data_IF_202036600367
#
_entry.id   IF_202036600367
#
_cell.length_a   1.000
_cell.length_b   1.000
_cell.length_c   1.000
_cell.angle_alpha   90.00
_cell.angle_beta   90.00
_cell.angle_gamma   90.00
#
_symmetry.space_group_name_H-M   'P 1'
#
loop_
_entity.id
_entity.type
_entity.pdbx_description
1 polymer ?
#
# COMPACT_ATOMS: atom_id res chain seq x y z
N UNK A 1 -14.14 13.11 -14.91
CA UNK A 1 -13.05 13.42 -14.34
C UNK A 1 -12.61 14.48 -14.49
N UNK A 2 -12.08 15.59 -13.41
CA UNK A 2 -11.43 16.83 -13.31
C UNK A 2 -10.19 17.11 -13.88
N UNK A 3 -9.64 17.62 -14.54
CA UNK A 3 -8.21 17.48 -15.06
C UNK A 3 -7.41 17.82 -13.79
N UNK A 4 -8.04 18.54 -12.84
CA UNK A 4 -7.78 19.45 -12.07
C UNK A 4 -6.76 18.46 -10.36
N UNK A 5 -7.57 17.11 -10.62
CA UNK A 5 -6.97 15.58 -9.49
C UNK A 5 -5.43 15.32 -9.78
N UNK A 6 -5.81 14.71 -11.05
CA UNK A 6 -4.13 14.28 -11.73
C UNK A 6 -2.67 15.33 -11.53
N UNK A 7 -3.20 16.47 -11.56
CA UNK A 7 -1.36 17.38 -11.00
C UNK A 7 -1.57 17.80 -9.61
N UNK A 8 -2.07 17.10 -8.82
CA UNK A 8 -1.54 17.34 -7.33
C UNK A 8 -0.49 16.11 -6.86
N UNK A 9 -0.21 15.35 -7.68
CA UNK A 9 0.89 14.42 -6.85
C UNK A 9 1.60 13.85 -8.34
N UNK A 10 2.82 13.23 -8.33
CA UNK A 10 3.52 13.05 -9.65
C UNK A 10 4.37 11.79 -9.11
N UNK A 11 4.53 10.74 -9.69
CA UNK A 11 4.88 9.01 -9.43
C UNK A 11 6.89 9.34 -9.62
N UNK A 12 7.25 9.05 -8.64
CA UNK A 12 8.46 8.76 -8.51
C UNK A 12 9.41 7.38 -9.02
N UNK A 13 8.68 6.39 -8.11
CA UNK A 13 9.13 5.22 -8.53
C UNK A 13 8.40 4.41 -7.68
N UNK A 14 9.01 2.90 -7.61
CA UNK A 14 8.67 1.75 -7.06
C UNK A 14 9.73 1.02 -6.40
N UNK A 15 9.39 0.59 -5.25
CA UNK A 15 10.21 -1.09 -4.60
C UNK A 15 9.66 -1.82 -4.34
N UNK A 16 9.68 -2.96 -4.60
CA UNK A 16 9.00 -4.22 -4.21
C UNK A 16 9.59 -5.55 -3.76
N UNK A 17 9.61 -5.91 -2.07
CA UNK A 17 10.25 -6.98 -1.62
C UNK A 17 9.26 -8.45 -1.65
N UNK A 18 9.90 -8.96 -2.02
CA UNK A 18 9.58 -10.30 -2.46
C UNK A 18 10.13 -10.89 -1.21
N UNK A 19 9.47 -12.04 0.32
CA UNK A 19 9.61 -12.57 0.60
C UNK A 19 10.86 -13.57 0.27
N UNK A 20 10.22 -14.44 -1.44
CA UNK A 20 11.07 -15.18 -1.70
C UNK A 20 12.53 -15.40 -2.35
N UNK A 21 12.72 -13.79 -2.28
CA UNK A 21 14.00 -13.61 -2.40
C UNK A 21 15.49 -13.55 -1.28
N UNK A 22 14.79 -14.14 -0.18
CA UNK A 22 15.35 -13.96 1.15
C UNK A 22 15.67 -15.32 1.29
N UNK A 23 16.48 -15.92 1.94
CA UNK A 23 16.89 -17.40 2.34
C UNK A 23 16.51 -17.12 4.05
N UNK A 24 15.36 -18.05 4.05
CA UNK A 24 14.34 -18.27 5.44
C UNK A 24 15.57 -19.56 6.03
N UNK A 25 15.56 -19.60 6.86
CA UNK A 25 16.09 -21.04 8.03
C UNK A 25 15.13 -22.49 8.56
N UNK A 26 13.99 -21.69 7.99
CA UNK A 26 12.30 -22.98 7.78
C UNK A 26 11.89 -23.02 6.10
N UNK A 27 12.11 -24.04 6.04
CA UNK A 27 11.25 -24.31 4.53
C UNK A 27 9.94 -24.07 4.54
N UNK A 28 9.46 -22.95 3.50
CA UNK A 28 8.31 -23.12 2.91
C UNK A 28 7.05 -22.77 3.02
N UNK A 29 6.55 -21.87 4.43
CA UNK A 29 5.12 -21.27 4.65
C UNK A 29 5.21 -19.12 4.19
N UNK A 30 6.60 -18.81 4.27
CA UNK A 30 6.70 -17.33 4.09
C UNK A 30 6.83 -16.76 2.91
N UNK A 31 7.49 -17.43 2.02
CA UNK A 31 8.05 -17.17 0.28
C UNK A 31 6.97 -16.27 -0.50
N UNK A 32 5.36 -16.31 -0.02
CA UNK A 32 4.30 -15.94 -0.72
C UNK A 32 3.80 -14.47 -0.53
N UNK A 33 4.35 -13.99 0.55
CA UNK A 33 4.30 -12.77 1.03
C UNK A 33 5.06 -11.78 0.40
N UNK A 34 4.76 -10.27 -0.03
CA UNK A 34 5.45 -9.34 -0.26
C UNK A 34 4.86 -8.28 -0.21
N UNK A 35 5.87 -6.79 -0.35
CA UNK A 35 5.43 -5.90 0.17
C UNK A 35 5.55 -4.79 -1.48
N UNK A 36 4.44 -4.17 -1.84
CA UNK A 36 4.94 -3.24 -2.78
C UNK A 36 4.62 -1.70 -2.40
N UNK A 37 5.51 -1.09 -2.63
CA UNK A 37 5.53 0.24 -2.13
C UNK A 37 5.46 1.23 -3.18
N UNK A 38 5.18 2.21 -3.73
CA UNK A 38 4.76 3.15 -4.94
C UNK A 38 5.24 4.98 -4.07
N UNK A 39 5.65 5.24 -4.93
CA UNK A 39 6.13 6.36 -4.41
C UNK A 39 6.08 7.77 -5.22
N UNK A 40 5.16 8.76 -4.77
CA UNK A 40 5.02 9.84 -5.61
C UNK A 40 5.16 11.13 -4.67
N UNK A 41 5.78 12.19 -5.37
CA UNK A 41 6.15 13.66 -4.87
C UNK A 41 4.64 14.30 -4.75
N UNK A 42 4.68 15.13 -3.83
CA UNK A 42 3.38 15.94 -3.13
C UNK A 42 3.50 17.48 -4.06
N UNK A 43 2.79 17.48 -5.12
CA UNK A 43 3.16 18.66 -5.65
C UNK A 43 2.51 20.07 -5.22
N UNK A 44 1.01 19.70 -4.49
CA UNK A 44 0.13 20.55 -4.14
C UNK A 44 0.42 20.59 -2.21
N UNK A 45 1.24 20.80 -1.05
CA UNK A 45 1.32 20.25 0.20
C UNK A 45 0.07 21.49 0.75
N UNK A 46 -0.21 21.89 0.13
CA UNK A 46 -1.22 22.72 0.70
C UNK A 46 -2.92 22.17 0.95
N UNK A 47 -2.95 21.27 0.06
CA UNK A 47 -4.58 20.73 -0.71
C UNK A 47 -4.36 19.87 0.47
N UNK A 48 -5.91 19.58 1.49
CA UNK A 48 -6.30 18.16 1.72
C UNK A 48 -6.00 16.70 2.11
N UNK A 49 -5.92 16.11 2.80
CA UNK A 49 -5.40 14.80 2.79
C UNK A 49 -6.72 13.92 1.82
N UNK A 50 -8.13 14.33 2.09
CA UNK A 50 -9.05 13.82 1.73
C UNK A 50 -8.79 14.16 -0.15
N UNK A 51 -8.17 15.32 -0.57
CA UNK A 51 -7.70 15.68 -2.25
C UNK A 51 -6.38 15.02 -2.24
N UNK A 52 -5.79 14.38 -1.78
CA UNK A 52 -4.42 13.99 -1.83
C UNK A 52 -4.70 12.55 -2.27
N UNK A 53 -5.61 12.15 -1.12
CA UNK A 53 -6.14 10.22 -1.32
C UNK A 53 -6.73 10.58 -2.58
N UNK A 54 -7.67 11.34 -2.89
CA UNK A 54 -8.12 11.72 -4.82
C UNK A 54 -7.72 10.93 -5.41
N UNK A 55 -6.14 12.19 -5.25
CA UNK A 55 -5.58 12.38 -6.36
C UNK A 55 -4.60 11.03 -7.16
N UNK A 56 -4.65 10.36 -5.32
CA UNK A 56 -3.91 8.95 -5.74
C UNK A 56 -4.84 7.79 -6.33
N UNK A 57 -5.67 7.86 -5.59
CA UNK A 57 -6.87 6.89 -6.36
C UNK A 57 -7.10 6.97 -7.74
N UNK A 58 -6.70 8.28 -8.38
CA UNK A 58 -7.47 8.58 -9.43
C UNK A 58 -5.90 8.45 -10.63
N UNK A 59 -4.96 8.06 -10.05
CA UNK A 59 -3.35 8.45 -10.98
C UNK A 59 -3.21 7.13 -11.48
N UNK A 60 -2.72 6.57 -12.27
CA UNK A 60 -2.69 5.50 -13.27
C UNK A 60 -1.83 4.43 -12.23
N UNK A 61 -0.97 4.55 -11.79
CA UNK A 61 -0.42 4.00 -10.47
C UNK A 61 -0.94 2.90 -9.87
N UNK A 62 -2.49 3.77 -9.06
CA UNK A 62 -3.51 3.11 -8.63
C UNK A 62 -3.81 1.87 -9.27
N UNK A 63 -3.78 1.98 -10.25
CA UNK A 63 -4.76 0.64 -11.02
C UNK A 63 -4.43 -0.52 -11.24
N UNK A 64 -2.95 -0.86 -10.11
CA UNK A 64 -2.77 -2.55 -10.01
C UNK A 64 -3.59 -3.48 -9.24
N UNK A 65 -4.31 -4.34 -9.84
CA UNK A 65 -4.63 -5.29 -9.44
C UNK A 65 -4.53 -6.06 -8.63
N UNK A 66 -2.91 -6.07 -8.17
CA UNK A 66 -2.03 -6.55 -6.94
C UNK A 66 -2.75 -8.24 -7.08
N UNK A 67 -3.02 -8.90 -8.31
CA UNK A 67 -3.51 -10.05 -8.30
C UNK A 67 -2.61 -11.08 -9.77
N UNK A 68 -1.33 -10.29 -9.67
CA UNK A 68 -0.17 -10.34 -10.63
C UNK A 68 -0.52 -9.75 -12.05
N UNK A 69 -1.32 -9.12 -12.76
CA UNK A 69 -2.10 -8.77 -13.39
C UNK A 69 -0.62 -7.43 -14.07
N UNK A 70 -0.61 -6.42 -12.86
CA UNK A 70 0.06 -5.41 -13.02
C UNK A 70 -0.60 -4.35 -12.87
N UNK A 71 -0.47 -3.16 -13.48
CA UNK A 71 -0.95 -2.37 -14.22
C UNK A 71 -1.90 -2.18 -15.34
N UNK A 72 -3.15 -2.52 -15.00
CA UNK A 72 -4.18 -2.37 -16.14
C UNK A 72 -5.16 -0.97 -16.25
N UNK A 73 -4.98 0.40 -17.30
CA UNK A 73 -5.52 1.28 -17.43
C UNK A 73 -7.21 0.62 -17.17
N UNK A 74 -7.65 -0.67 -18.30
CA UNK A 74 -9.06 -0.57 -18.47
C UNK A 74 -9.15 -1.41 -16.97
N UNK A 75 -8.09 -1.68 -16.18
CA UNK A 75 -8.99 -2.81 -14.66
C UNK A 75 -9.65 -2.10 -14.20
N UNK A 76 -10.67 -3.00 -13.65
CA UNK A 76 -11.76 -2.44 -12.52
C UNK A 76 -11.25 -3.44 -11.03
N UNK A 77 -10.31 -3.98 -10.61
CA UNK A 77 -9.71 -4.23 -9.67
C UNK A 77 -8.39 -3.67 -9.02
N UNK A 78 -8.33 -3.89 -7.38
CA UNK A 78 -7.72 -3.59 -6.99
C UNK A 78 -7.92 -4.43 -5.58
N UNK A 79 -6.81 -5.30 -5.58
CA UNK A 79 -6.34 -6.24 -4.59
C UNK A 79 -7.74 -7.25 -4.39
N UNK A 80 -8.67 -7.21 -3.16
CA UNK A 80 -9.85 -7.86 -2.93
C UNK A 80 -10.87 -6.97 -3.68
N UNK A 81 -10.69 -5.71 -4.00
CA UNK A 81 -11.97 -4.91 -4.14
C UNK A 81 -12.21 -4.19 -5.55
N UNK A 82 -13.37 -3.86 -5.93
CA UNK A 82 -13.07 -3.55 -7.18
C UNK A 82 -13.19 -2.16 -6.90
N UNK A 83 -12.66 -1.19 -7.66
CA UNK A 83 -11.96 -0.30 -7.81
C UNK A 83 -12.99 0.75 -7.43
N UNK A 84 -14.14 0.82 -8.00
CA UNK A 84 -15.30 1.97 -8.59
C UNK A 84 -15.57 1.56 -6.25
N UNK A 85 -15.19 0.91 -5.97
CA UNK A 85 -15.67 0.95 -4.18
C UNK A 85 -14.39 1.27 -3.34
N UNK A 86 -13.33 1.80 -4.26
CA UNK A 86 -12.46 2.85 -3.01
C UNK A 86 -12.57 3.86 -3.18
N UNK A 87 -12.82 4.87 -2.14
CA UNK A 87 -12.67 6.40 -2.48
C UNK A 87 -11.61 6.89 -0.81
N UNK A 88 -11.41 8.11 -0.90
CA UNK A 88 -11.27 8.58 -0.01
C UNK A 88 -11.53 8.40 1.34
N UNK A 89 -13.12 8.07 1.39
CA UNK A 89 -13.68 7.82 2.73
C UNK A 89 -13.86 6.70 3.10
N UNK A 90 -12.83 5.51 2.78
CA UNK A 90 -12.52 3.96 2.98
C UNK A 90 -11.46 4.23 3.53
N UNK A 91 -10.22 5.02 3.30
CA UNK A 91 -9.62 5.45 4.14
C UNK A 91 -9.64 5.62 5.74
N UNK A 92 -9.19 4.87 6.69
CA UNK A 92 -9.22 5.67 8.14
C UNK A 92 -7.83 6.51 8.81
N UNK A 93 -7.78 8.03 8.96
CA UNK A 93 -6.61 8.06 9.11
C UNK A 93 -6.46 7.18 10.60
N UNK A 94 -4.80 6.53 10.92
CA UNK A 94 -4.61 6.32 12.40
C UNK A 94 -3.09 6.93 12.34
N UNK A 95 -2.99 6.79 13.56
CA UNK A 95 -1.89 7.27 14.24
C UNK A 95 -0.70 5.98 13.66
N UNK A 96 0.57 6.64 13.44
CA UNK A 96 1.90 6.21 13.45
C UNK A 96 2.36 4.40 13.75
N UNK A 97 1.89 4.37 15.41
CA UNK A 97 2.27 3.19 16.22
C UNK A 97 1.05 2.62 15.36
N UNK A 98 -0.38 2.54 15.66
CA UNK A 98 -1.37 1.73 14.94
C UNK A 98 -0.82 1.69 13.45
N UNK A 99 -0.72 2.28 12.40
CA UNK A 99 0.05 1.61 11.15
C UNK A 99 1.30 0.70 11.24
N UNK A 100 2.19 0.70 12.58
CA UNK A 100 3.45 -0.13 12.52
C UNK A 100 2.88 -1.31 13.04
N UNK A 101 2.10 -1.52 13.98
CA UNK A 101 1.37 -2.76 14.32
C UNK A 101 1.05 -3.15 13.65
N UNK A 102 -0.04 -2.93 12.50
CA UNK A 102 -0.39 -3.65 11.59
C UNK A 102 0.82 -4.61 10.47
N UNK A 103 1.24 -3.17 10.51
CA UNK A 103 2.81 -4.22 9.38
C UNK A 103 3.39 -5.19 10.87
N UNK A 104 3.76 -4.88 11.68
CA UNK A 104 4.16 -5.90 12.26
C UNK A 104 3.53 -6.92 12.91
N UNK A 105 2.57 -7.21 12.96
CA UNK A 105 1.56 -8.32 12.79
C UNK A 105 1.71 -8.97 11.86
N UNK A 106 1.22 -8.73 10.80
CA UNK A 106 1.69 -9.29 9.26
C UNK A 106 2.39 -9.62 9.00
N UNK A 107 4.24 -9.45 9.60
CA UNK A 107 5.44 -9.61 9.50
C UNK A 107 5.73 -11.03 10.30
N UNK A 108 5.06 -10.36 11.25
CA UNK A 108 5.58 -11.78 12.70
C UNK A 108 4.38 -12.89 12.44
N UNK A 109 3.27 -12.86 11.15
CA UNK A 109 2.76 -13.88 10.54
C UNK A 109 3.29 -15.18 9.81
N UNK A 110 4.56 -14.37 9.28
CA UNK A 110 6.33 -15.10 8.87
C UNK A 110 7.13 -15.76 9.77
N UNK A 111 6.27 -15.98 11.47
CA UNK A 111 7.71 -16.45 11.88
C UNK A 111 8.61 -15.47 12.09
N UNK A 112 10.11 -16.34 12.26
CA UNK A 112 11.41 -15.49 12.19
C UNK A 112 11.91 -15.06 10.84
N UNK A 113 11.93 -13.81 10.41
CA UNK A 113 12.23 -13.23 9.26
C UNK A 113 13.81 -13.53 9.06
N UNK A 114 14.54 -13.45 8.28
CA UNK A 114 15.83 -13.10 7.56
C UNK A 114 16.34 -11.62 8.14
N UNK A 115 17.62 -11.63 8.85
CA UNK A 115 17.99 -10.11 9.22
C UNK A 115 17.98 -9.31 8.02
N UNK A 116 18.65 -9.69 6.91
CA UNK A 116 18.47 -9.12 5.82
C UNK A 116 17.20 -8.63 5.07
N UNK A 117 16.08 -9.36 5.64
CA UNK A 117 14.90 -9.04 5.06
C UNK A 117 14.27 -7.84 6.05
N UNK A 118 14.22 -8.27 7.41
CA UNK A 118 14.10 -7.12 8.39
C UNK A 118 14.68 -5.98 8.27
N UNK A 119 16.02 -5.98 7.97
CA UNK A 119 16.79 -4.16 7.19
C UNK A 119 15.99 -3.57 6.22
N UNK A 120 15.52 -4.46 5.38
CA UNK A 120 15.09 -4.08 4.06
C UNK A 120 13.63 -3.24 4.26
N UNK A 121 12.88 -4.30 5.33
CA UNK A 121 11.59 -3.65 5.52
C UNK A 121 11.75 -2.50 6.44
N UNK A 122 12.52 -2.28 7.92
CA UNK A 122 12.83 -1.41 8.35
C UNK A 122 13.44 0.30 7.20
N UNK A 123 14.06 0.12 6.27
CA UNK A 123 14.11 0.98 5.67
C UNK A 123 13.32 1.08 4.61
N UNK A 124 12.69 0.67 4.18
CA UNK A 124 11.81 0.44 3.08
C UNK A 124 10.36 1.03 3.18
N UNK A 125 9.96 0.71 4.52
CA UNK A 125 8.21 0.16 5.09
C UNK A 125 8.62 1.08 6.75
N UNK A 126 8.69 0.60 7.06
CA UNK A 126 8.63 1.06 8.56
C UNK A 126 9.04 2.20 8.99
N UNK A 127 10.48 3.04 8.52
CA UNK A 127 10.97 3.98 8.98
C UNK A 127 10.05 5.44 7.94
N UNK A 128 9.79 5.14 6.75
CA UNK A 128 8.90 5.95 6.20
C UNK A 128 7.19 5.96 7.00
N UNK A 129 6.45 4.99 7.84
CA UNK A 129 5.71 5.05 8.47
C UNK A 129 6.05 6.07 9.82
N UNK A 130 7.13 5.55 10.62
CA UNK A 130 7.56 6.59 11.69
C UNK A 130 7.80 7.82 11.47
N UNK A 131 7.99 8.08 10.27
CA UNK A 131 8.36 9.59 9.78
C UNK A 131 7.19 10.21 9.14
N UNK A 132 6.69 9.70 8.91
CA UNK A 132 5.30 10.72 8.18
C UNK A 132 4.47 11.17 8.75
N UNK A 133 3.91 12.35 8.32
CA UNK A 133 3.02 13.56 8.59
C UNK A 133 1.68 12.88 9.18
N UNK A 134 1.33 11.85 8.03
CA UNK A 134 -0.22 11.61 8.46
C UNK A 134 -0.27 10.09 7.93
N UNK A 135 -1.16 9.20 8.22
CA UNK A 135 -1.21 7.58 8.20
C UNK A 135 -2.68 7.37 7.56
N UNK A 136 -2.68 6.63 6.66
CA UNK A 136 -4.42 6.03 6.21
C UNK A 136 -4.09 5.04 5.96
N UNK A 137 -4.99 3.87 6.53
CA UNK A 137 -5.18 2.80 6.38
C UNK A 137 -6.80 2.23 5.69
N UNK A 138 -6.57 1.84 4.02
CA UNK A 138 -7.79 1.00 3.79
C UNK A 138 -8.44 0.47 4.78
N UNK A 139 -9.35 0.32 5.05
CA UNK A 139 -10.47 -0.78 5.78
C UNK A 139 -10.86 -1.68 5.20
N UNK A 140 -11.47 -2.72 5.67
CA UNK A 140 -11.91 -3.81 5.09
C UNK A 140 -13.19 -2.99 4.59
N UNK A 141 -13.31 -3.74 3.62
CA UNK A 141 -14.71 -3.45 2.90
C UNK A 141 -15.59 -4.09 3.61
N UNK A 142 -17.13 -4.00 2.74
CA UNK A 142 -18.24 -5.24 3.00
C UNK A 142 -17.86 -5.94 2.23
N UNK A 143 -18.92 -7.21 1.50
CA UNK A 143 -18.57 -8.24 0.57
C UNK A 143 -18.88 -7.76 -1.01
N UNK A 144 -19.72 -6.65 -0.55
CA UNK A 144 -20.39 -6.10 -1.68
C UNK A 144 -19.61 -5.27 -2.47
N UNK A 145 -18.57 -4.92 -2.05
CA UNK A 145 -16.58 -4.39 -2.50
C UNK A 145 -16.03 -5.72 -3.32
N UNK A 146 -15.91 -6.40 -2.74
CA UNK A 146 -15.19 -7.47 -2.97
C UNK A 146 -15.67 -7.74 -4.67
N UNK A 147 -14.49 -8.03 -5.18
CA UNK A 147 -14.31 -8.58 -6.72
C UNK A 147 -13.95 -9.98 -7.21
N UNK A 148 -14.37 -10.43 -8.00
CA UNK A 148 -14.20 -12.42 -8.25
C UNK A 148 -12.70 -12.61 -8.08
N UNK A 149 -12.17 -11.92 -7.68
CA UNK A 149 -10.37 -12.60 -7.22
C UNK A 149 -10.24 -12.66 -5.56
N UNK A 150 -11.48 -11.51 -4.95
CA UNK A 150 -11.22 -11.17 -3.35
C UNK A 150 -10.57 -12.39 -2.66
N UNK A 151 -10.45 -13.81 -3.05
CA UNK A 151 -10.14 -14.78 -2.19
C UNK A 151 -8.69 -15.25 -2.48
N UNK A 152 -8.20 -14.83 -3.58
CA UNK A 152 -6.75 -14.62 -3.85
C UNK A 152 -5.64 -14.46 -2.54
N UNK A 153 -5.79 -13.47 -1.75
CA UNK A 153 -5.09 -13.13 -1.04
C UNK A 153 -5.78 -13.34 0.71
N UNK A 154 -4.84 -14.56 1.61
CA UNK A 154 -5.50 -14.09 2.74
C UNK A 154 -5.58 -13.60 3.82
N UNK A 155 -4.23 -12.19 3.36
CA UNK A 155 -4.40 -10.66 3.95
C UNK A 155 -3.96 -9.78 3.04
N UNK A 156 -4.63 -8.44 2.52
CA UNK A 156 -4.70 -7.45 2.24
C UNK A 156 -4.34 -6.13 2.88
N UNK A 157 -3.13 -5.70 3.21
CA UNK A 157 -3.13 -4.45 4.00
C UNK A 157 -2.52 -3.09 2.80
N UNK A 158 -3.25 -2.51 3.00
CA UNK A 158 -3.13 -0.87 2.06
C UNK A 158 -2.62 0.07 3.77
N UNK A 159 -1.63 0.78 3.23
CA UNK A 159 -1.38 2.22 3.94
C UNK A 159 -1.14 2.97 3.17
N UNK A 160 -1.21 4.48 2.55
CA UNK A 160 -1.32 5.83 2.60
C UNK A 160 -0.28 6.55 3.80
N UNK A 161 0.67 7.06 3.53
CA UNK A 161 1.58 7.83 3.98
C UNK A 161 1.31 9.13 3.78
N UNK A 162 1.37 10.24 4.26
CA UNK A 162 2.11 11.88 3.40
C UNK A 162 2.60 12.08 4.30
N UNK A 163 3.57 12.58 3.93
CA UNK A 163 4.54 13.40 4.97
C UNK A 163 4.63 14.78 3.59
N UNK A 164 3.82 15.99 5.04
CA UNK A 164 4.55 17.12 4.12
C UNK A 164 5.41 18.10 4.41
N UNK A 165 6.37 17.73 4.96
CA UNK A 165 7.58 18.02 5.56
C UNK A 165 8.87 17.79 4.14
N UNK A 166 8.55 16.92 3.64
CA UNK A 166 8.97 16.08 3.11
C UNK A 166 8.34 16.14 1.31
N UNK A 167 7.47 16.42 1.28
CA UNK A 167 6.71 16.52 0.14
C UNK A 167 6.70 15.05 -0.48
N UNK A 168 6.23 14.12 0.20
CA UNK A 168 6.25 13.01 -0.14
C UNK A 168 4.84 11.85 0.17
N UNK A 169 4.18 11.11 -0.23
CA UNK A 169 3.33 9.78 -0.45
C UNK A 169 3.71 8.40 -0.46
N UNK A 170 3.83 7.79 0.15
CA UNK A 170 4.14 6.14 0.16
C UNK A 170 2.62 5.39 -0.17
N UNK A 171 2.47 5.25 -0.89
CA UNK A 171 1.18 3.86 -1.19
C UNK A 171 2.11 2.67 -0.58
N UNK A 172 2.09 1.68 0.43
CA UNK A 172 2.01 0.68 0.70
C UNK A 172 1.00 -0.54 0.59
N UNK A 173 1.40 -1.55 0.05
CA UNK A 173 0.56 -2.58 0.16
C UNK A 173 1.39 -4.21 0.49
N UNK A 174 0.80 -4.30 1.20
CA UNK A 174 1.39 -5.67 1.78
C UNK A 174 0.68 -6.54 1.92
N UNK A 175 0.95 -7.65 1.27
CA UNK A 175 -0.30 -8.80 1.23
C UNK A 175 0.59 -10.45 0.71
N UNK A 176 0.00 -11.44 0.18
CA UNK A 176 0.37 -13.57 0.19
C UNK A 176 -0.39 -13.29 -1.17
N UNK A 177 0.57 -14.20 -1.60
CA UNK A 177 -0.05 -15.29 -3.12
C UNK A 177 -0.49 -16.16 -2.41
#
# INVERSE_FOLDING_TARGET
MDVSTSTAIDYTGQSFINFRDFEFEEEGRHRFRWIDSKKFDLLRPDLDDKFVLGALIAHPQFLDDYVGGGLDPEGLRHGPYWLSRISPDTYRKVDNATALDVLEQWISGCGMIPESLRVEIDHKVLDPVREATACYLLRTLDNTAANDYADIHNEFHEIVLIDRGTRRILLIVATDD
#
